data_IF_390014880352
#
_entry.id   IF_390014880352
#
_cell.length_a   1.000
_cell.length_b   1.000
_cell.length_c   1.000
_cell.angle_alpha   90.00
_cell.angle_beta   90.00
_cell.angle_gamma   90.00
#
_symmetry.space_group_name_H-M   'P 1'
#
loop_
_entity.id
_entity.type
_entity.pdbx_description
1 polymer ?
#
# COMPACT_ATOMS: atom_id res chain seq x y z
N UNK A 1 -24.56 -25.90 16.28
CA UNK A 1 -23.02 -26.02 15.94
C UNK A 1 -23.56 -25.09 14.74
N UNK A 2 -23.04 -23.99 14.96
CA UNK A 2 -23.31 -23.25 13.06
C UNK A 2 -21.73 -23.95 12.56
N UNK A 3 -21.72 -24.18 11.45
CA UNK A 3 -20.68 -24.48 10.58
C UNK A 3 -20.05 -23.24 10.11
N UNK A 4 -19.09 -22.96 10.38
CA UNK A 4 -18.08 -22.03 9.77
C UNK A 4 -17.83 -22.52 8.37
N UNK A 5 -18.42 -21.46 7.62
CA UNK A 5 -17.76 -21.96 6.19
C UNK A 5 -16.68 -21.85 5.93
N UNK A 6 -15.67 -22.95 5.34
CA UNK A 6 -14.86 -23.05 5.21
C UNK A 6 -14.43 -22.52 3.86
N UNK A 7 -13.45 -21.49 3.65
CA UNK A 7 -13.17 -20.41 2.72
C UNK A 7 -13.01 -21.21 1.48
N UNK A 8 -13.56 -20.88 0.13
CA UNK A 8 -13.12 -21.41 -0.99
C UNK A 8 -11.58 -21.18 -0.97
N UNK A 9 -10.74 -22.98 -0.99
CA UNK A 9 -9.42 -22.34 -1.17
C UNK A 9 -8.99 -22.61 -2.63
N UNK A 10 -7.73 -21.17 -2.07
CA UNK A 10 -7.67 -20.55 -3.56
C UNK A 10 -6.93 -21.66 -4.56
N UNK A 11 -6.99 -21.84 -5.65
CA UNK A 11 -5.85 -22.59 -6.53
C UNK A 11 -4.35 -21.82 -6.11
N UNK A 12 -3.11 -23.06 -6.66
CA UNK A 12 -2.15 -22.54 -6.60
C UNK A 12 -1.11 -21.50 -7.45
N UNK A 13 -0.78 -20.63 -7.51
CA UNK A 13 0.40 -19.94 -8.70
C UNK A 13 1.27 -20.28 -7.88
N UNK A 14 3.13 -20.35 -8.53
CA UNK A 14 4.32 -20.11 -8.47
C UNK A 14 5.01 -19.24 -9.17
N UNK A 15 5.16 -17.68 -8.26
CA UNK A 15 5.96 -16.95 -8.93
C UNK A 15 7.50 -16.96 -9.11
N UNK A 16 7.95 -17.25 -10.19
CA UNK A 16 9.37 -17.32 -10.42
C UNK A 16 10.12 -16.04 -11.41
N UNK A 17 10.90 -15.54 -10.81
CA UNK A 17 11.47 -14.32 -11.39
C UNK A 17 12.40 -14.49 -12.08
N UNK A 18 12.96 -15.58 -13.03
CA UNK A 18 13.35 -15.76 -13.98
C UNK A 18 12.62 -16.08 -15.36
N UNK A 19 11.05 -16.35 -15.16
CA UNK A 19 9.84 -16.33 -15.98
C UNK A 19 9.41 -14.78 -16.92
N UNK A 20 9.23 -14.83 -17.87
CA UNK A 20 8.37 -13.31 -18.61
C UNK A 20 7.16 -13.88 -18.79
N UNK A 21 6.73 -14.94 -18.36
CA UNK A 21 5.22 -15.13 -18.60
C UNK A 21 5.18 -16.33 -17.50
N UNK A 22 4.32 -16.60 -16.19
CA UNK A 22 3.79 -17.21 -15.45
C UNK A 22 2.07 -17.64 -15.40
N UNK A 23 1.70 -19.06 -15.10
CA UNK A 23 0.73 -19.39 -15.19
C UNK A 23 -0.35 -18.59 -13.95
N UNK A 24 -1.58 -17.97 -14.58
CA UNK A 24 -2.40 -17.65 -13.41
C UNK A 24 -1.20 -16.25 -12.73
N UNK A 25 -0.69 -15.79 -13.01
CA UNK A 25 -0.44 -14.35 -12.75
C UNK A 25 -0.16 -13.32 -13.81
N UNK A 26 0.11 -12.57 -13.08
CA UNK A 26 -0.36 -10.78 -14.15
C UNK A 26 1.32 -10.61 -13.54
N UNK A 27 2.05 -10.04 -14.42
CA UNK A 27 3.09 -9.59 -14.53
C UNK A 27 3.32 -8.07 -15.33
N UNK A 28 3.64 -6.86 -14.33
CA UNK A 28 3.94 -5.88 -14.33
C UNK A 28 4.79 -4.96 -13.96
N UNK A 29 5.25 -5.24 -14.97
CA UNK A 29 7.24 -4.54 -15.38
C UNK A 29 7.02 -2.64 -15.10
N UNK A 30 6.90 -1.94 -14.15
CA UNK A 30 6.65 -0.59 -13.86
C UNK A 30 8.69 -0.70 -14.39
N UNK A 31 9.22 -0.98 -14.28
CA UNK A 31 10.55 -0.84 -14.18
C UNK A 31 11.61 -1.84 -14.45
N UNK A 32 12.56 -1.78 -14.57
CA UNK A 32 13.79 -2.76 -14.30
C UNK A 32 14.06 -3.05 -13.09
N UNK A 33 13.75 -2.26 -12.01
CA UNK A 33 13.79 -2.45 -10.16
C UNK A 33 12.31 -2.43 -9.63
N UNK A 34 11.77 -2.95 -10.67
CA UNK A 34 10.14 -2.73 -9.53
C UNK A 34 9.13 -3.31 -10.75
N UNK A 35 8.94 -4.48 -9.98
CA UNK A 35 8.48 -6.04 -11.23
C UNK A 35 7.13 -6.27 -9.60
N UNK A 36 5.70 -6.03 -10.28
CA UNK A 36 4.76 -6.50 -9.25
C UNK A 36 3.60 -8.09 -10.30
N UNK A 37 3.79 -8.81 -9.27
CA UNK A 37 3.54 -10.29 -9.25
C UNK A 37 1.69 -9.90 -9.28
N UNK A 38 1.00 -10.65 -9.71
CA UNK A 38 -0.44 -10.57 -9.02
C UNK A 38 -0.86 -11.79 -9.82
N UNK A 39 -1.32 -12.80 -8.71
CA UNK A 39 -1.72 -13.90 -8.69
C UNK A 39 -3.53 -13.06 -9.20
N UNK A 40 -4.18 -14.11 -10.09
CA UNK A 40 -5.27 -13.50 -10.94
C UNK A 40 -6.50 -13.85 -10.05
N UNK A 41 -7.56 -13.74 -10.27
CA UNK A 41 -8.78 -14.29 -9.37
C UNK A 41 -8.79 -15.74 -8.95
N UNK A 42 -8.86 -16.21 -7.49
CA UNK A 42 -9.40 -17.40 -7.56
C UNK A 42 -8.16 -18.19 -7.39
N UNK A 43 -7.24 -17.73 -7.30
CA UNK A 43 -5.52 -18.15 -7.55
C UNK A 43 -5.01 -17.37 -5.94
N UNK A 44 -3.59 -17.97 -5.62
CA UNK A 44 -3.07 -17.40 -4.42
C UNK A 44 -1.38 -18.22 -4.52
N UNK A 45 -0.66 -16.98 -4.61
CA UNK A 45 0.44 -17.33 -4.69
C UNK A 45 1.22 -18.60 -3.55
N UNK A 46 1.64 -19.52 -3.80
CA UNK A 46 2.09 -20.80 -3.06
C UNK A 46 3.66 -20.74 -3.01
N UNK A 47 4.32 -20.44 -4.13
CA UNK A 47 5.84 -20.50 -3.86
C UNK A 47 6.45 -19.03 -4.80
N UNK A 48 7.34 -18.60 -4.32
CA UNK A 48 8.15 -17.76 -4.89
C UNK A 48 9.64 -18.17 -4.77
N UNK A 49 10.14 -18.28 -6.12
CA UNK A 49 11.12 -18.55 -6.33
C UNK A 49 12.35 -17.88 -7.64
N UNK A 50 13.28 -18.21 -7.36
CA UNK A 50 14.48 -17.63 -8.77
C UNK A 50 14.97 -18.90 -9.30
N UNK A 51 14.43 -19.11 -10.15
CA UNK A 51 15.12 -20.62 -10.98
C UNK A 51 14.49 -21.73 -10.28
N UNK A 52 15.52 -22.38 -9.88
CA UNK A 52 16.23 -23.50 -9.08
C UNK A 52 15.67 -23.42 -7.52
N UNK A 53 15.97 -21.99 -7.18
CA UNK A 53 16.04 -21.46 -5.58
C UNK A 53 14.80 -21.06 -5.27
N UNK A 54 13.70 -22.01 -4.23
CA UNK A 54 12.90 -21.31 -3.12
C UNK A 54 13.30 -20.45 -2.42
N UNK A 55 12.58 -19.18 -2.76
CA UNK A 55 12.68 -18.40 -1.30
C UNK A 55 11.48 -18.38 -0.80
N UNK A 56 10.67 -18.42 -0.54
CA UNK A 56 9.27 -18.55 0.32
C UNK A 56 8.15 -19.76 -0.48
N UNK A 57 7.86 -20.69 1.01
CA UNK A 57 6.65 -21.38 0.25
C UNK A 57 5.66 -21.01 1.51
N UNK A 58 4.22 -21.19 1.12
CA UNK A 58 3.17 -20.75 2.06
C UNK A 58 2.14 -21.84 1.99
N UNK A 59 1.58 -22.21 3.39
CA UNK A 59 0.18 -23.02 3.24
C UNK A 59 -0.95 -22.37 2.98
N UNK A 60 -1.43 -22.61 2.00
CA UNK A 60 -2.62 -22.02 1.38
C UNK A 60 -4.11 -22.67 2.09
N UNK A 61 -3.95 -23.17 3.38
CA UNK A 61 -4.90 -23.08 4.26
C UNK A 61 -4.64 -21.89 5.19
N UNK A 62 -3.55 -21.78 5.76
CA UNK A 62 -3.04 -20.50 6.64
C UNK A 62 -3.26 -19.06 5.74
N UNK A 63 -2.62 -18.82 4.89
CA UNK A 63 -2.35 -17.50 4.16
C UNK A 63 -2.55 -17.94 2.72
N UNK A 64 -3.09 -16.27 2.36
CA UNK A 64 -3.61 -16.18 1.08
C UNK A 64 -2.77 -15.02 -0.05
N UNK A 65 -1.32 -15.43 -0.20
CA UNK A 65 -0.70 -14.39 -0.81
C UNK A 65 -1.06 -13.77 -2.29
N UNK A 66 -1.62 -12.61 -2.10
CA UNK A 66 -2.15 -12.07 -3.41
C UNK A 66 -0.50 -11.52 -4.73
N UNK A 67 -0.29 -10.86 -3.91
CA UNK A 67 1.13 -9.96 -4.55
C UNK A 67 2.69 -10.26 -3.93
N UNK A 68 3.01 -10.51 -5.52
CA UNK A 68 4.92 -10.59 -5.02
C UNK A 68 5.71 -9.27 -6.05
N UNK A 69 6.03 -8.24 -5.11
CA UNK A 69 6.85 -7.39 -5.33
C UNK A 69 8.47 -7.53 -5.60
N UNK A 70 8.98 -7.46 -6.54
CA UNK A 70 10.33 -7.61 -6.55
C UNK A 70 10.80 -5.97 -6.63
N UNK A 71 11.71 -5.74 -5.70
CA UNK A 71 12.29 -4.73 -5.91
C UNK A 71 13.68 -4.43 -5.99
N UNK A 72 14.21 -3.52 -6.74
CA UNK A 72 15.78 -3.98 -6.80
C UNK A 72 15.91 -2.32 -6.15
N UNK A 73 16.59 -2.40 -5.03
CA UNK A 73 17.56 -0.61 -4.43
C UNK A 73 18.48 -1.03 -3.86
N UNK A 74 19.52 0.35 -4.62
CA UNK A 74 21.30 0.42 -4.22
C UNK A 74 21.87 -0.98 -4.76
N UNK A 75 21.03 -1.47 -5.90
CA UNK A 75 21.55 -3.04 -6.40
C UNK A 75 21.37 -3.98 -5.66
N UNK A 76 20.93 -3.89 -4.65
CA UNK A 76 20.28 -4.92 -3.59
C UNK A 76 19.01 -5.21 -3.91
N UNK A 77 18.51 -7.18 -4.10
CA UNK A 77 16.95 -7.56 -4.54
C UNK A 77 16.10 -7.51 -2.99
N UNK A 78 15.10 -7.10 -3.03
CA UNK A 78 14.04 -7.36 -2.35
C UNK A 78 12.62 -7.82 -2.61
N UNK A 79 12.06 -8.74 -1.68
CA UNK A 79 10.79 -9.18 -2.48
C UNK A 79 9.57 -8.93 -1.23
N UNK A 80 8.86 -8.51 -1.50
CA UNK A 80 7.31 -7.60 -0.17
C UNK A 80 6.32 -8.77 -1.15
N UNK A 81 6.26 -9.39 0.04
CA UNK A 81 4.71 -10.07 -0.40
C UNK A 81 3.68 -10.24 0.18
N UNK A 82 2.54 -9.56 -0.08
CA UNK A 82 1.02 -9.19 0.47
C UNK A 82 0.63 -10.67 1.07
N UNK A 83 0.88 -11.09 2.17
CA UNK A 83 0.43 -12.22 2.44
C UNK A 83 -0.97 -12.51 3.19
N UNK A 84 -1.78 -11.21 3.46
CA UNK A 84 -3.10 -10.86 3.78
C UNK A 84 -3.09 -9.55 3.17
N UNK A 85 -4.44 -8.89 2.92
CA UNK A 85 -4.78 -7.76 2.82
C UNK A 85 -3.83 -6.37 3.42
N UNK A 86 -3.76 -7.08 5.00
CA UNK A 86 -2.86 -6.25 5.55
C UNK A 86 -1.76 -6.49 6.44
N UNK A 87 -1.14 -7.60 5.42
CA UNK A 87 -0.03 -7.99 6.54
C UNK A 87 0.77 -8.38 5.51
N UNK A 88 2.28 -7.75 5.51
CA UNK A 88 3.45 -7.87 4.20
C UNK A 88 4.19 -8.50 5.04
N UNK A 89 5.20 -9.78 4.30
CA UNK A 89 6.01 -9.85 4.43
C UNK A 89 7.52 -9.37 3.48
N UNK A 90 8.66 -9.11 3.96
CA UNK A 90 9.35 -8.82 3.56
C UNK A 90 10.54 -9.28 3.42
N UNK A 91 11.20 -9.82 2.03
CA UNK A 91 12.72 -10.65 2.40
C UNK A 91 13.87 -9.92 2.07
N UNK A 92 15.04 -9.71 1.98
CA UNK A 92 16.14 -9.62 1.38
C UNK A 92 17.10 -10.27 0.96
N UNK A 93 17.96 -9.98 -0.06
CA UNK A 93 19.09 -11.04 -0.55
C UNK A 93 20.40 -10.69 0.40
N UNK A 94 20.82 -11.26 0.82
CA UNK A 94 21.97 -11.08 1.71
C UNK A 94 23.09 -12.45 1.38
N UNK A 95 23.75 -11.85 0.39
CA UNK A 95 24.67 -12.99 -0.42
C UNK A 95 23.72 -13.96 -1.30
N UNK A 96 23.97 -15.34 -1.08
CA UNK A 96 23.23 -16.17 -1.64
C UNK A 96 21.83 -16.67 -0.65
N UNK A 97 21.68 -16.21 -0.01
CA UNK A 97 20.49 -16.72 0.76
C UNK A 97 20.02 -15.41 0.94
N UNK A 98 18.36 -15.58 0.92
CA UNK A 98 17.03 -14.95 1.33
C UNK A 98 16.44 -14.93 2.82
N UNK A 99 16.67 -13.75 3.37
CA UNK A 99 16.34 -13.31 4.82
C UNK A 99 15.06 -11.98 5.06
N UNK A 100 14.51 -12.75 6.09
CA UNK A 100 13.09 -11.80 6.43
C UNK A 100 13.41 -10.33 6.94
N UNK A 101 13.25 -8.90 6.32
CA UNK A 101 13.48 -7.98 7.33
C UNK A 101 12.10 -7.34 7.59
N UNK A 102 12.48 -6.83 8.74
CA UNK A 102 11.20 -5.90 9.42
C UNK A 102 10.72 -5.22 8.30
N UNK A 103 9.39 -4.80 8.11
CA UNK A 103 8.14 -4.23 7.06
C UNK A 103 8.73 -2.48 7.47
N UNK A 104 8.54 -2.93 8.63
CA UNK A 104 8.87 -1.06 8.79
C UNK A 104 10.37 -0.87 8.26
N UNK A 105 11.22 -1.20 8.74
CA UNK A 105 12.74 -1.33 8.31
C UNK A 105 13.00 -1.06 6.98
N UNK A 106 11.97 -1.94 6.49
CA UNK A 106 12.23 -1.67 4.61
C UNK A 106 11.49 -0.62 4.15
N UNK A 107 10.27 -0.01 4.79
CA UNK A 107 9.88 1.11 4.41
C UNK A 107 10.94 2.48 5.04
N UNK A 108 11.18 2.72 5.84
CA UNK A 108 11.96 3.28 6.57
C UNK A 108 13.44 3.42 5.90
N UNK A 109 13.96 2.68 5.85
CA UNK A 109 15.39 2.59 5.35
C UNK A 109 15.77 2.28 3.99
N UNK A 110 14.88 2.07 3.48
CA UNK A 110 15.08 1.13 2.00
C UNK A 110 14.22 2.04 0.85
N UNK A 111 12.81 1.87 1.39
CA UNK A 111 12.23 3.00 0.02
C UNK A 111 12.13 4.00 0.52
N UNK A 112 12.36 4.84 2.09
CA UNK A 112 12.28 6.39 2.02
C UNK A 112 13.52 6.69 2.19
N UNK A 113 14.20 6.13 1.94
CA UNK A 113 16.07 6.10 2.33
C UNK A 113 15.86 7.72 1.89
N UNK A 114 16.51 8.52 2.64
CA UNK A 114 17.14 10.13 1.88
C UNK A 114 15.92 11.27 1.40
N UNK A 115 14.44 10.46 1.90
CA UNK A 115 13.39 11.66 1.63
C UNK A 115 13.42 12.25 2.87
N UNK A 116 12.83 13.47 2.66
CA UNK A 116 12.44 14.52 3.59
C UNK A 116 11.47 14.22 4.04
N UNK A 117 11.15 14.19 5.64
CA UNK A 117 10.47 14.14 6.04
C UNK A 117 9.58 15.30 6.84
N UNK A 118 8.14 15.21 6.44
CA UNK A 118 7.28 16.39 6.52
C UNK A 118 6.06 15.95 7.55
N UNK A 119 5.64 17.09 8.00
CA UNK A 119 4.39 17.21 8.91
C UNK A 119 2.93 18.04 7.76
N UNK A 120 2.22 16.88 7.74
CA UNK A 120 1.29 17.79 7.29
C UNK A 120 0.20 18.34 8.21
N UNK A 121 -0.33 19.11 8.00
CA UNK A 121 -1.79 19.77 8.81
C UNK A 121 -2.99 19.30 7.70
N UNK A 122 -4.32 19.01 8.22
CA UNK A 122 -5.38 18.71 7.81
C UNK A 122 -5.90 20.01 7.73
N UNK A 123 -6.15 21.06 8.77
CA UNK A 123 -6.63 22.27 8.69
C UNK A 123 -6.36 23.28 7.95
N UNK A 124 -5.35 23.43 7.61
CA UNK A 124 -4.38 23.81 6.80
C UNK A 124 -4.70 23.77 5.43
N UNK A 125 -4.85 24.96 4.78
CA UNK A 125 -5.11 24.89 3.12
C UNK A 125 -4.13 23.95 2.18
N UNK A 126 -4.43 23.29 1.40
CA UNK A 126 -4.10 21.80 0.84
C UNK A 126 -2.67 22.43 0.14
N UNK A 127 -1.90 22.33 0.17
CA UNK A 127 -0.07 22.53 -0.28
C UNK A 127 -0.16 21.67 -1.54
N UNK A 128 0.81 22.40 -2.28
CA UNK A 128 1.36 22.22 -3.63
C UNK A 128 2.11 20.97 -3.55
N UNK A 129 2.58 20.14 -2.46
CA UNK A 129 3.18 18.89 -2.19
C UNK A 129 1.80 17.65 -2.72
N UNK A 130 0.62 17.96 -3.47
CA UNK A 130 -0.77 17.30 -3.42
C UNK A 130 -0.38 17.21 -4.88
N UNK A 131 -0.83 16.33 -5.46
CA UNK A 131 -1.52 16.11 -7.18
C UNK A 131 -2.94 15.67 -6.54
N UNK A 132 -3.65 17.33 -7.33
CA UNK A 132 -4.98 17.05 -7.42
C UNK A 132 -5.55 16.17 -8.69
N UNK A 133 -6.79 15.93 -8.61
CA UNK A 133 -7.59 14.86 -9.36
C UNK A 133 -8.72 15.05 -9.07
N UNK A 134 -9.76 15.08 -10.61
CA UNK A 134 -11.12 15.29 -9.89
C UNK A 134 -11.73 13.81 -9.17
N UNK A 135 -12.90 13.86 -8.10
CA UNK A 135 -13.22 13.07 -7.72
C UNK A 135 -14.98 13.23 -7.42
N UNK A 136 -15.76 12.66 -8.03
CA UNK A 136 -17.13 12.85 -7.94
C UNK A 136 -16.97 14.45 -8.30
N UNK A 137 -18.24 15.24 -7.51
CA UNK A 137 -18.12 16.56 -7.88
C UNK A 137 -17.22 17.40 -6.92
N UNK A 138 -16.02 16.72 -6.30
CA UNK A 138 -14.95 17.72 -5.81
C UNK A 138 -13.70 17.36 -6.03
N UNK A 139 -12.74 17.20 -5.35
CA UNK A 139 -11.37 17.04 -5.72
C UNK A 139 -10.61 16.21 -4.77
N UNK A 140 -9.77 14.71 -5.27
CA UNK A 140 -8.76 13.94 -4.53
C UNK A 140 -7.56 14.78 -4.80
N UNK A 141 -7.06 15.02 -3.50
CA UNK A 141 -5.72 15.19 -3.49
C UNK A 141 -4.74 14.16 -2.96
N UNK A 142 -3.84 13.95 -3.49
CA UNK A 142 -2.96 12.63 -3.11
C UNK A 142 -1.34 13.21 -3.06
N UNK A 143 -0.94 13.01 -1.41
CA UNK A 143 0.28 13.21 -1.48
C UNK A 143 1.62 13.25 -2.25
N UNK A 144 1.95 13.53 -3.45
CA UNK A 144 3.26 13.16 -4.36
C UNK A 144 3.76 13.96 -4.88
N UNK A 145 4.89 14.29 -3.54
CA UNK A 145 5.90 15.17 -3.13
C UNK A 145 7.30 14.40 -4.13
N UNK A 146 8.31 14.87 -4.85
CA UNK A 146 9.46 13.77 -5.08
C UNK A 146 10.30 14.20 -3.73
N UNK A 147 10.55 13.04 -3.70
CA UNK A 147 11.93 13.15 -2.38
C UNK A 147 11.67 13.49 -1.23
N UNK A 148 10.22 13.24 -0.72
CA UNK A 148 9.24 13.69 0.49
C UNK A 148 8.40 12.93 1.00
N UNK A 149 8.46 12.38 2.55
CA UNK A 149 7.51 11.62 3.34
C UNK A 149 6.89 12.21 3.92
N UNK A 150 5.50 11.41 4.51
CA UNK A 150 4.63 12.12 5.47
C UNK A 150 5.68 11.45 6.91
N UNK A 151 5.76 11.96 8.01
CA UNK A 151 6.12 11.55 8.90
C UNK A 151 5.00 11.54 10.22
N UNK A 152 4.05 12.76 9.93
CA UNK A 152 3.30 13.38 10.92
C UNK A 152 1.83 13.81 10.37
N UNK A 153 0.65 13.45 10.96
CA UNK A 153 -0.50 14.50 10.46
C UNK A 153 -1.17 14.74 11.79
N UNK A 154 -1.65 16.20 11.38
CA UNK A 154 -2.23 17.21 12.61
C UNK A 154 -3.47 17.72 12.18
N UNK A 155 -3.99 17.99 12.70
CA UNK A 155 -4.88 19.09 12.92
C UNK A 155 -5.09 20.18 13.59
N UNK A 156 -4.49 21.02 12.92
CA UNK A 156 -4.06 22.59 14.37
C UNK A 156 -3.28 22.02 14.77
N UNK A 157 -3.83 22.09 16.22
CA UNK A 157 -2.58 21.72 17.29
C UNK A 157 -2.85 19.84 18.07
N UNK A 158 -3.77 19.48 17.40
CA UNK A 158 -4.10 17.97 17.09
C UNK A 158 -3.28 16.95 16.77
N UNK A 159 -2.45 16.54 17.35
CA UNK A 159 -1.66 15.43 16.51
C UNK A 159 -2.19 13.93 16.27
N UNK A 160 -2.80 13.37 15.36
CA UNK A 160 -3.56 12.43 14.53
C UNK A 160 -2.45 11.24 14.32
N UNK A 161 -1.31 11.37 13.69
CA UNK A 161 -0.25 10.53 14.07
C UNK A 161 0.90 11.32 13.96
N UNK A 162 1.65 10.43 15.38
CA UNK A 162 3.11 11.33 15.63
C UNK A 162 4.25 10.52 14.52
N UNK A 163 4.23 9.40 14.22
CA UNK A 163 5.29 8.96 13.21
C UNK A 163 5.99 7.95 14.39
N UNK A 164 6.04 7.44 15.64
CA UNK A 164 6.58 7.36 16.07
C UNK A 164 6.54 5.39 16.22
N UNK A 165 5.07 5.12 16.25
CA UNK A 165 4.45 3.28 16.04
C UNK A 165 4.32 3.54 14.78
N UNK A 166 3.71 4.57 13.63
CA UNK A 166 3.56 4.12 12.60
C UNK A 166 4.70 4.83 11.12
N UNK A 167 4.36 4.14 10.12
CA UNK A 167 5.00 4.79 9.12
C UNK A 167 3.72 5.03 8.23
N UNK A 168 3.82 6.12 7.70
CA UNK A 168 2.75 6.87 6.52
C UNK A 168 3.30 6.00 4.92
N UNK A 169 2.26 5.49 4.61
CA UNK A 169 2.51 4.85 3.72
C UNK A 169 1.85 5.50 2.19
N UNK A 170 0.63 6.32 2.40
CA UNK A 170 -0.28 7.14 1.51
C UNK A 170 -1.00 7.77 2.11
N UNK A 171 -1.11 9.46 1.82
CA UNK A 171 -2.31 10.29 2.25
C UNK A 171 -2.67 10.62 1.55
N UNK A 172 -4.36 11.09 1.23
CA UNK A 172 -5.04 11.31 0.49
C UNK A 172 -6.14 12.33 0.82
N UNK A 173 -6.43 13.05 0.40
CA UNK A 173 -7.13 14.25 0.90
C UNK A 173 -8.35 14.67 0.12
N UNK A 174 -9.88 14.18 0.03
CA UNK A 174 -10.93 14.42 -0.32
C UNK A 174 -11.64 15.79 -0.21
N UNK A 175 -11.54 16.73 -0.85
CA UNK A 175 -12.03 18.44 -0.60
C UNK A 175 -13.50 18.54 -1.55
N UNK A 176 -14.55 18.47 -0.83
CA UNK A 176 -15.94 19.11 -1.97
C UNK A 176 -16.54 20.46 -0.70
N UNK A 177 -16.36 21.82 -1.82
CA UNK A 177 -17.03 22.89 -0.98
C UNK A 177 -16.06 22.32 0.59
N UNK A 178 -17.04 22.83 1.73
CA UNK A 178 -15.84 22.92 3.08
C UNK A 178 -16.18 21.38 3.49
N UNK A 179 -16.35 20.38 3.01
CA UNK A 179 -16.29 19.48 3.53
C UNK A 179 -14.64 18.87 3.23
N UNK A 180 -13.96 18.59 4.24
CA UNK A 180 -12.64 17.77 3.82
C UNK A 180 -12.80 16.48 4.77
N UNK A 181 -12.17 15.41 4.08
CA UNK A 181 -11.83 14.03 4.65
C UNK A 181 -10.52 13.21 3.97
N UNK A 182 -9.32 12.88 5.59
CA UNK A 182 -8.50 12.64 5.12
C UNK A 182 -8.65 11.14 5.08
N UNK A 183 -8.12 10.46 4.01
CA UNK A 183 -7.66 8.81 4.31
C UNK A 183 -6.23 8.78 4.50
N UNK A 184 -5.55 7.96 5.44
CA UNK A 184 -4.55 8.02 5.70
C UNK A 184 -4.01 6.74 5.72
N UNK A 185 -3.29 5.82 4.68
CA UNK A 185 -2.76 4.18 5.09
C UNK A 185 -1.37 4.36 5.93
N UNK A 186 -0.87 3.90 7.01
CA UNK A 186 0.26 3.82 7.29
C UNK A 186 0.28 1.84 7.95
N UNK A 187 1.28 1.83 7.66
CA UNK A 187 2.17 0.53 9.20
C UNK A 187 2.37 0.84 10.09
N UNK A 188 1.80 -0.14 11.46
CA UNK A 188 2.06 -0.02 12.38
C UNK A 188 2.86 -0.69 13.24
N UNK A 189 3.65 -0.27 13.57
CA UNK A 189 5.22 -1.19 13.77
C UNK A 189 4.62 -2.16 15.19
N UNK A 190 3.67 -1.77 16.09
CA UNK A 190 3.14 -3.00 16.93
C UNK A 190 2.76 -4.40 16.56
N UNK A 191 2.27 -4.34 15.20
CA UNK A 191 2.04 -5.54 14.85
C UNK A 191 2.52 -6.00 13.45
N UNK A 192 2.90 -5.07 12.68
CA UNK A 192 3.56 -4.86 11.30
C UNK A 192 2.06 -5.17 10.13
N UNK A 193 1.33 -4.22 10.66
CA UNK A 193 -0.14 -4.30 9.93
C UNK A 193 -0.20 -3.14 9.33
N UNK A 194 -0.43 -3.42 7.71
CA UNK A 194 -0.99 -1.54 7.40
C UNK A 194 -2.95 -1.79 7.85
N UNK A 195 -2.59 -0.49 8.40
CA UNK A 195 -4.03 0.73 8.84
C UNK A 195 -4.15 1.39 8.07
N UNK A 196 -5.70 1.72 7.59
CA UNK A 196 -6.36 2.58 7.43
C UNK A 196 -7.66 3.37 8.02
N UNK A 197 -7.23 4.83 7.67
CA UNK A 197 -8.09 5.26 8.76
C UNK A 197 -8.65 6.59 7.79
N UNK A 198 -10.05 6.91 7.86
CA UNK A 198 -10.67 7.99 7.63
C UNK A 198 -10.45 9.14 8.72
N UNK A 199 -10.45 10.24 8.29
CA UNK A 199 -10.54 11.35 9.03
C UNK A 199 -11.46 12.94 8.20
N UNK A 200 -12.21 12.36 9.02
CA UNK A 200 -13.57 13.40 8.56
C UNK A 200 -12.95 15.27 9.32
N UNK A 201 -12.87 16.35 8.98
CA UNK A 201 -12.85 17.60 9.28
C UNK A 201 -13.82 17.82 9.33
N UNK A 202 -14.42 18.80 10.77
CA UNK A 202 -16.02 19.45 10.28
C UNK A 202 -15.49 20.61 10.80
N UNK A 203 -15.82 21.32 10.34
CA UNK A 203 -15.53 22.87 10.50
C UNK A 203 -17.04 23.29 11.68
N UNK A 204 -16.39 23.66 12.90
CA UNK A 204 -17.30 23.68 13.89
C UNK A 204 -16.96 24.67 14.65
N UNK A 205 -17.45 26.06 14.60
CA UNK A 205 -17.67 27.16 15.57
C UNK A 205 -17.70 26.45 16.61
N UNK A 206 -16.68 25.68 18.02
CA UNK A 206 -16.83 25.68 19.03
C UNK A 206 -17.23 24.28 19.22
N UNK A 207 -16.65 22.90 18.62
CA UNK A 207 -16.96 22.46 20.07
C UNK A 207 -16.07 20.69 19.71
N UNK A 208 -15.16 20.30 20.49
CA UNK A 208 -14.51 19.36 20.41
C UNK A 208 -14.82 17.91 19.13
N UNK A 209 -13.67 17.22 18.51
CA UNK A 209 -14.42 16.23 17.64
C UNK A 209 -14.02 14.97 18.45
N UNK A 210 -15.47 14.07 17.98
CA UNK A 210 -15.53 12.68 18.40
C UNK A 210 -16.10 12.38 17.03
N UNK A 211 -15.68 11.62 16.69
CA UNK A 211 -15.65 10.08 16.04
C UNK A 211 -14.46 9.45 15.28
N UNK A 212 -13.71 8.76 16.13
CA UNK A 212 -12.99 7.57 15.37
C UNK A 212 -13.76 6.78 14.96
N UNK A 213 -14.07 6.34 13.65
CA UNK A 213 -14.48 5.37 13.14
C UNK A 213 -13.53 4.16 13.47
N UNK A 214 -14.59 2.96 14.12
CA UNK A 214 -13.49 1.88 14.38
C UNK A 214 -12.93 1.20 12.78
N UNK A 215 -11.78 1.09 12.91
CA UNK A 215 -10.64 0.58 12.15
C UNK A 215 -12.07 -0.91 11.29
N UNK A 216 -12.89 -0.92 10.68
CA UNK A 216 -13.19 -1.77 9.86
C UNK A 216 -12.51 -2.71 9.30
N UNK A 217 -12.34 -4.18 9.53
CA UNK A 217 -11.74 -4.97 9.02
C UNK A 217 -11.72 -4.54 7.29
N UNK A 218 -10.91 -4.24 6.76
CA UNK A 218 -11.14 -3.93 5.27
C UNK A 218 -11.86 -5.64 4.60
N UNK A 219 -13.24 -5.42 4.15
CA UNK A 219 -13.59 -6.56 3.48
C UNK A 219 -13.36 -5.76 2.16
N UNK A 220 -12.45 -6.43 1.28
CA UNK A 220 -11.84 -6.83 0.05
C UNK A 220 -12.75 -5.87 -0.84
N UNK A 221 -12.40 -4.44 -1.07
CA UNK A 221 -11.85 -4.01 -2.55
C UNK A 221 -10.91 -3.40 -2.44
N UNK A 222 -10.21 -4.30 -3.61
CA UNK A 222 -8.96 -3.83 -4.44
C UNK A 222 -7.94 -2.46 -3.73
N UNK A 223 -7.32 -2.28 -2.77
CA UNK A 223 -6.46 -1.80 -2.32
C UNK A 223 -5.65 -1.34 -3.52
N UNK A 224 -5.41 0.14 -3.56
CA UNK A 224 -4.70 0.33 -4.81
C UNK A 224 -3.67 0.09 -3.94
N UNK A 225 -2.29 -0.36 -5.22
CA UNK A 225 -1.21 -0.99 -4.40
C UNK A 225 -1.01 0.51 -4.84
N UNK A 226 0.46 0.80 -3.61
CA UNK A 226 1.17 2.51 -3.99
C UNK A 226 1.55 2.96 -4.81
N UNK A 227 1.98 1.85 -5.83
CA UNK A 227 3.07 1.52 -6.55
C UNK A 227 2.23 1.52 -8.00
N UNK A 228 0.67 1.80 -8.00
CA UNK A 228 -0.08 1.76 -9.88
C UNK A 228 0.23 3.44 -10.02
N UNK A 229 1.25 3.56 -10.81
CA UNK A 229 0.97 4.99 -11.85
C UNK A 229 0.20 4.01 -12.96
N UNK A 230 -1.45 4.58 -12.91
CA UNK A 230 -2.34 3.68 -14.00
C UNK A 230 -2.07 4.87 -14.71
N UNK A 231 -1.59 4.59 -16.32
CA UNK A 231 -1.30 5.54 -17.48
C UNK A 231 -2.68 4.95 -18.07
N UNK A 232 -3.87 6.20 -18.53
CA UNK A 232 -4.98 5.70 -18.96
C UNK A 232 -4.60 6.34 -20.49
N UNK A 233 -4.91 5.46 -21.13
CA UNK A 233 -4.68 6.15 -23.13
C UNK A 233 -6.50 6.76 -23.21
N UNK A 234 -6.29 7.94 -23.08
CA UNK A 234 -7.86 8.15 -23.42
C UNK A 234 -7.63 7.96 -24.97
N UNK A 235 -8.85 7.44 -25.68
CA UNK A 235 -9.51 7.03 -27.15
C UNK A 235 -10.18 8.16 -26.83
N UNK A 236 -9.79 9.54 -28.11
CA UNK A 236 -10.55 10.33 -28.53
C UNK A 236 -11.23 10.14 -29.37
N UNK A 237 -13.03 10.40 -29.24
CA UNK A 237 -13.74 10.09 -30.10
C UNK A 237 -13.94 10.88 -31.42
N UNK A 238 -13.19 10.37 -32.45
CA UNK A 238 -13.34 10.98 -33.74
C UNK A 238 -14.50 11.98 -33.89
N UNK A 239 -14.32 13.21 -34.32
CA UNK A 239 -15.84 14.10 -34.93
C UNK A 239 -15.82 13.49 -36.31
N UNK A 240 -17.55 13.08 -36.15
CA UNK A 240 -17.93 12.95 -37.30
C UNK A 240 -19.29 13.46 -37.32
#
# INVERSE_FOLDING_TARGET
ILAEEEKPKASRAVVDFQLESIDHVTIDKQSEEHIVYTAHEGYAVEKVKEGDSVIKTFDLKEQTPKTVVRHIKDNKPYVVIAVESALHLVLKKDSDKWVELEVAEFYQEVLFKGFEAVSVDLAAAVSDKFTETTFGSGKKHTFKAPGKRVLKVVDGKTELIDGDNEVVLDLELFVSGDNKVARVVYLYKGDGRIKEIFLKLVERPGRELRSRMPPRLCMASTAPSPLTTRSYTMTSPSMA
#
